data_IF_126807818212
#
_entry.id   IF_126807818212
#
_cell.length_a   1.000
_cell.length_b   1.000
_cell.length_c   1.000
_cell.angle_alpha   90.00
_cell.angle_beta   90.00
_cell.angle_gamma   90.00
#
_symmetry.space_group_name_H-M   'P 1'
#
loop_
_entity.id
_entity.type
_entity.pdbx_description
1 polymer ?
#
# COMPACT_ATOMS: atom_id res chain seq x y z
N UNK A 1 3.09 41.61 -21.99
CA UNK A 1 3.22 41.37 -20.86
C UNK A 1 2.52 39.96 -20.41
N UNK A 2 2.44 38.83 -19.79
CA UNK A 2 2.02 37.84 -19.00
C UNK A 2 1.58 36.99 -18.21
N UNK A 3 0.08 37.21 -18.08
CA UNK A 3 -0.52 36.98 -16.65
C UNK A 3 -0.35 35.74 -16.25
N UNK A 4 0.05 35.88 -15.05
CA UNK A 4 0.49 34.20 -14.46
C UNK A 4 -0.44 34.16 -13.00
N UNK A 5 -1.20 33.61 -12.53
CA UNK A 5 -1.86 33.15 -11.43
C UNK A 5 -0.52 33.02 -10.54
N UNK A 6 -0.48 33.65 -8.73
CA UNK A 6 0.43 33.19 -7.85
C UNK A 6 -0.03 32.44 -6.89
N UNK A 7 0.21 32.03 -5.72
CA UNK A 7 -0.01 31.33 -5.00
C UNK A 7 -0.20 32.63 -3.74
N UNK A 8 -1.78 32.86 -3.33
CA UNK A 8 -1.82 33.86 -1.91
C UNK A 8 -2.96 32.98 -0.99
N UNK A 9 -2.20 33.21 0.04
CA UNK A 9 -3.15 32.31 1.17
C UNK A 9 -4.02 33.63 1.81
N UNK A 10 -3.97 34.50 1.62
CA UNK A 10 -4.74 35.61 2.35
C UNK A 10 -5.91 36.05 1.35
N UNK A 11 -6.25 35.45 0.34
CA UNK A 11 -6.70 35.58 -0.91
C UNK A 11 -8.29 34.25 -0.88
N UNK A 12 -8.99 34.80 0.41
CA UNK A 12 -10.22 33.91 0.58
C UNK A 12 -11.49 34.45 -0.24
N UNK A 13 -11.50 34.80 -1.70
CA UNK A 13 -13.14 34.55 -2.81
C UNK A 13 -14.04 33.80 -2.25
N UNK A 14 -15.43 34.34 -2.46
CA UNK A 14 -16.43 33.11 -2.53
C UNK A 14 -16.42 31.90 -3.14
N UNK A 15 -16.45 31.36 -2.57
CA UNK A 15 -16.15 29.99 -3.64
C UNK A 15 -17.52 30.09 -4.53
N UNK A 16 -17.32 29.95 -5.72
CA UNK A 16 -18.59 29.67 -6.85
C UNK A 16 -18.39 28.87 -7.83
N UNK A 17 -17.48 28.12 -8.27
CA UNK A 17 -17.28 26.95 -8.61
C UNK A 17 -16.26 25.99 -8.45
N UNK A 18 -16.35 24.64 -8.98
CA UNK A 18 -15.72 23.52 -8.61
C UNK A 18 -14.94 22.86 -10.05
N UNK A 19 -13.63 22.21 -9.93
CA UNK A 19 -13.00 21.12 -10.67
C UNK A 19 -13.01 20.08 -10.49
N UNK A 20 -13.94 19.50 -11.58
CA UNK A 20 -14.19 17.78 -11.32
C UNK A 20 -12.78 16.85 -12.54
N UNK A 21 -12.00 16.35 -11.99
CA UNK A 21 -10.88 15.93 -12.94
C UNK A 21 -11.37 14.66 -13.96
N UNK A 22 -10.66 14.43 -14.62
CA UNK A 22 -10.72 13.22 -15.32
C UNK A 22 -12.04 13.11 -16.52
N UNK A 23 -11.92 12.25 -17.43
CA UNK A 23 -12.56 11.78 -18.52
C UNK A 23 -14.07 11.28 -18.36
N UNK A 24 -14.54 10.62 -17.05
CA UNK A 24 -15.28 9.72 -16.91
C UNK A 24 -16.54 10.07 -16.74
N UNK A 25 -17.45 10.39 -16.92
CA UNK A 25 -19.04 11.25 -16.42
C UNK A 25 -19.40 10.25 -15.65
N UNK A 26 -19.78 9.08 -14.93
CA UNK A 26 -19.77 8.29 -14.16
C UNK A 26 -19.21 8.81 -12.39
N UNK A 27 -17.78 9.21 -12.73
CA UNK A 27 -17.40 9.73 -11.35
C UNK A 27 -17.77 11.01 -11.40
N UNK A 28 -17.85 12.25 -11.72
CA UNK A 28 -18.34 13.06 -12.19
C UNK A 28 -19.47 13.48 -11.65
N UNK A 29 -20.97 12.59 -11.92
CA UNK A 29 -21.64 12.19 -11.35
C UNK A 29 -22.03 11.74 -10.40
N UNK A 30 -21.22 10.68 -9.32
CA UNK A 30 -21.09 10.74 -8.21
C UNK A 30 -20.76 11.89 -7.20
N UNK A 31 -19.40 12.43 -7.64
CA UNK A 31 -19.26 13.18 -7.55
C UNK A 31 -20.62 14.73 -6.93
N UNK A 32 -20.45 14.97 -7.67
CA UNK A 32 -21.95 15.60 -7.58
C UNK A 32 -23.23 15.56 -7.04
N UNK A 33 -23.31 14.07 -6.92
CA UNK A 33 -24.66 13.63 -5.62
C UNK A 33 -24.17 13.57 -4.58
N UNK A 34 -22.69 13.59 -4.31
CA UNK A 34 -22.52 14.06 -2.52
C UNK A 34 -22.21 15.13 -2.14
N UNK A 35 -23.03 16.54 -3.13
CA UNK A 35 -23.08 18.45 -2.92
C UNK A 35 -24.16 17.91 -2.13
N UNK A 36 -25.28 17.20 -2.12
CA UNK A 36 -26.52 17.46 -1.92
C UNK A 36 -27.57 18.51 -2.94
N UNK A 37 -27.08 18.68 -3.90
CA UNK A 37 -27.56 20.32 -4.28
C UNK A 37 -28.14 19.79 -5.50
N UNK A 38 -29.51 20.86 -5.74
CA UNK A 38 -30.21 20.55 -7.14
C UNK A 38 -29.37 20.77 -8.43
N UNK A 39 -29.54 19.22 -9.62
CA UNK A 39 -28.68 19.40 -10.38
C UNK A 39 -28.74 20.65 -11.22
N UNK A 40 -30.62 20.90 -11.48
CA UNK A 40 -31.08 21.51 -12.12
C UNK A 40 -30.43 23.01 -12.03
N UNK A 41 -29.83 23.02 -11.05
CA UNK A 41 -29.07 24.89 -10.55
C UNK A 41 -27.89 24.79 -10.86
N UNK A 42 -27.23 24.38 -11.48
CA UNK A 42 -25.30 24.48 -11.78
C UNK A 42 -25.04 24.72 -13.09
N UNK A 43 -24.49 25.47 -13.74
CA UNK A 43 -23.98 25.25 -14.90
C UNK A 43 -22.55 24.40 -15.36
N UNK A 44 -22.33 23.90 -16.53
CA UNK A 44 -21.86 22.61 -16.57
C UNK A 44 -20.87 23.17 -17.90
N UNK A 45 -19.71 22.78 -17.80
CA UNK A 45 -18.71 22.95 -18.70
C UNK A 45 -17.70 22.43 -18.88
N UNK A 46 -17.15 21.88 -20.12
CA UNK A 46 -16.00 20.47 -20.19
C UNK A 46 -14.86 21.66 -20.22
N UNK A 47 -13.49 21.45 -19.62
CA UNK A 47 -12.20 21.55 -19.67
C UNK A 47 -11.53 20.06 -20.34
N UNK A 48 -11.47 20.96 -21.72
CA UNK A 48 -10.47 20.05 -22.49
C UNK A 48 -8.63 20.52 -22.52
N UNK A 49 -7.45 19.49 -22.17
CA UNK A 49 -6.29 19.56 -22.34
C UNK A 49 -6.00 20.83 -23.68
N UNK A 50 -4.83 20.89 -24.26
CA UNK A 50 -4.29 21.83 -24.97
C UNK A 50 -4.37 20.69 -26.63
N UNK A 51 -4.01 19.18 -26.01
CA UNK A 51 -4.52 18.55 -26.91
C UNK A 51 -5.56 17.78 -27.70
N UNK A 52 -6.68 18.51 -26.81
CA UNK A 52 -8.03 18.41 -27.16
C UNK A 52 -8.77 17.42 -26.35
N UNK A 53 -8.08 16.56 -25.76
CA UNK A 53 -8.45 15.51 -24.82
C UNK A 53 -9.23 16.14 -23.67
N UNK A 54 -10.24 15.37 -23.12
CA UNK A 54 -11.21 16.12 -22.17
C UNK A 54 -10.04 15.77 -20.87
N UNK A 55 -9.71 16.94 -20.04
CA UNK A 55 -9.42 17.54 -18.59
C UNK A 55 -9.97 17.18 -17.56
N UNK A 56 -11.33 17.44 -17.41
CA UNK A 56 -12.65 17.35 -16.77
C UNK A 56 -13.44 18.19 -16.68
N UNK A 57 -14.81 18.32 -15.66
CA UNK A 57 -16.18 18.65 -15.69
C UNK A 57 -16.04 19.97 -14.77
N UNK A 58 -15.99 21.36 -15.17
CA UNK A 58 -16.28 22.98 -14.31
C UNK A 58 -17.61 22.74 -14.18
N UNK A 59 -18.05 23.02 -13.15
CA UNK A 59 -18.68 23.17 -12.10
C UNK A 59 -19.14 24.45 -11.87
N UNK A 60 -20.08 25.96 -12.30
CA UNK A 60 -20.51 26.44 -11.65
C UNK A 60 -21.68 26.59 -10.79
N UNK A 61 -21.72 26.74 -9.24
CA UNK A 61 -22.61 26.90 -8.49
C UNK A 61 -23.52 28.56 -8.23
N UNK A 62 -24.89 28.92 -8.51
CA UNK A 62 -25.42 29.58 -8.63
C UNK A 62 -25.71 30.49 -7.08
N UNK A 63 -25.48 29.26 -6.11
CA UNK A 63 -25.60 30.18 -4.64
C UNK A 63 -24.04 30.12 -4.37
N UNK A 64 -23.76 30.98 -4.32
CA UNK A 64 -21.80 30.85 -3.90
C UNK A 64 -21.93 30.25 -2.10
N UNK A 65 -22.92 31.04 -1.30
CA UNK A 65 -22.88 30.67 -0.03
C UNK A 65 -23.04 28.94 0.10
N UNK A 66 -23.68 28.41 -0.83
CA UNK A 66 -23.53 26.93 -0.54
C UNK A 66 -22.50 26.41 -0.83
N UNK A 67 -21.97 26.86 -2.24
CA UNK A 67 -20.73 26.59 -2.49
C UNK A 67 -19.59 26.67 -1.28
N UNK A 68 -19.35 27.23 -1.11
CA UNK A 68 -18.37 28.07 0.42
C UNK A 68 -18.74 26.34 1.73
N UNK A 69 -19.79 26.08 1.66
CA UNK A 69 -19.88 25.55 2.62
C UNK A 69 -19.38 23.56 2.27
N UNK A 70 -19.82 23.19 1.21
CA UNK A 70 -19.41 21.94 0.29
C UNK A 70 -17.54 21.79 0.21
N UNK A 71 -17.49 20.16 0.81
CA UNK A 71 -15.89 20.12 0.25
C UNK A 71 -15.62 19.74 -0.72
N UNK A 72 -15.70 20.86 -1.66
CA UNK A 72 -14.65 20.80 -2.79
C UNK A 72 -13.42 20.86 -3.05
N UNK A 73 -12.94 19.68 -3.69
CA UNK A 73 -11.79 18.78 -4.07
C UNK A 73 -10.81 20.38 -5.01
N UNK A 74 -11.56 20.90 -5.77
CA UNK A 74 -10.81 21.77 -6.49
C UNK A 74 -11.56 23.03 -6.49
N UNK A 75 -11.79 24.30 -5.08
CA UNK A 75 -12.20 24.84 -5.33
C UNK A 75 -11.95 26.29 -6.56
N UNK A 76 -12.92 27.25 -6.87
CA UNK A 76 -12.49 28.33 -7.54
C UNK A 76 -13.49 29.03 -7.19
N UNK A 77 -12.61 30.82 -7.32
CA UNK A 77 -13.46 31.85 -6.63
C UNK A 77 -13.42 32.31 -8.11
N UNK A 78 -14.79 33.28 -8.20
CA UNK A 78 -15.23 34.64 -9.11
C UNK A 78 -14.56 35.23 -8.75
N UNK A 79 -14.23 36.66 -10.01
CA UNK A 79 -13.61 37.17 -9.95
C UNK A 79 -13.83 38.51 -10.73
N UNK A 80 -14.31 39.46 -10.67
CA UNK A 80 -15.10 40.47 -11.56
C UNK A 80 -16.28 39.66 -12.41
N UNK A 81 -17.44 39.10 -11.96
CA UNK A 81 -18.39 38.76 -12.33
C UNK A 81 -18.41 37.15 -13.61
N UNK A 82 -16.94 37.24 -14.16
CA UNK A 82 -17.37 36.56 -15.46
C UNK A 82 -15.92 35.58 -15.68
N UNK A 83 -15.00 35.92 -14.52
CA UNK A 83 -13.88 34.89 -14.93
C UNK A 83 -13.86 33.83 -13.36
N UNK A 84 -13.28 32.79 -13.52
CA UNK A 84 -13.02 31.81 -12.60
C UNK A 84 -11.59 31.98 -12.16
N UNK A 85 -10.67 31.78 -10.62
CA UNK A 85 -9.62 31.30 -11.12
C UNK A 85 -10.05 30.23 -9.48
N UNK A 86 -8.21 29.67 -9.65
CA UNK A 86 -8.21 28.69 -8.14
C UNK A 86 -8.30 29.39 -7.04
N UNK A 87 -9.02 28.70 -5.81
CA UNK A 87 -8.90 29.37 -4.57
C UNK A 87 -7.00 29.64 -3.92
N UNK A 88 -7.22 30.53 -3.22
CA UNK A 88 -5.82 31.19 -2.94
C UNK A 88 -4.68 31.78 -4.15
N UNK A 89 -5.52 31.90 -4.69
CA UNK A 89 -4.97 32.58 -5.95
C UNK A 89 -4.86 34.20 -6.34
N UNK A 90 -4.06 34.90 -6.74
CA UNK A 90 -3.97 36.20 -6.97
C UNK A 90 -3.84 36.30 -8.26
N UNK A 91 -4.54 37.43 -9.18
CA UNK A 91 -4.02 37.43 -10.66
C UNK A 91 -2.39 38.34 -10.66
N UNK A 92 -1.57 37.87 -11.74
CA UNK A 92 -0.25 39.12 -11.18
C UNK A 92 0.22 39.25 -13.14
N UNK A 93 0.35 40.51 -13.32
CA UNK A 93 0.02 41.78 -12.77
C UNK A 93 -1.45 42.21 -12.05
N UNK A 94 -1.41 42.92 -10.82
CA UNK A 94 -2.57 43.21 -10.70
C UNK A 94 -3.40 44.14 -11.66
N UNK A 95 -4.65 43.80 -11.76
CA UNK A 95 -5.70 43.94 -12.54
C UNK A 95 -6.88 44.64 -11.66
N UNK A 96 -7.03 45.95 -12.00
CA UNK A 96 -8.49 46.16 -11.40
C UNK A 96 -9.79 45.42 -11.61
N UNK A 97 -10.54 45.53 -11.33
CA UNK A 97 -11.96 44.71 -11.53
C UNK A 97 -12.39 44.61 -12.68
N UNK A 98 -12.35 46.59 -13.11
CA UNK A 98 -13.34 47.36 -14.01
C UNK A 98 -12.66 46.88 -15.26
N UNK A 99 -11.18 47.12 -15.45
CA UNK A 99 -10.19 46.79 -16.48
C UNK A 99 -10.52 45.32 -16.54
N UNK A 100 -10.29 44.24 -15.80
CA UNK A 100 -11.27 42.95 -16.02
C UNK A 100 -12.42 42.65 -17.13
N UNK A 101 -13.66 43.51 -16.40
CA UNK A 101 -14.67 43.63 -16.96
C UNK A 101 -14.65 43.73 -18.11
N UNK A 102 -13.94 44.65 -18.93
CA UNK A 102 -13.94 45.23 -20.23
C UNK A 102 -13.01 44.39 -20.75
N UNK A 103 -11.79 43.62 -20.41
CA UNK A 103 -11.25 42.57 -21.36
C UNK A 103 -11.60 40.81 -21.07
N UNK A 104 -12.53 40.94 -20.48
CA UNK A 104 -13.22 39.33 -20.23
C UNK A 104 -14.78 39.61 -21.33
N UNK A 105 -14.03 39.18 -22.81
CA UNK A 105 -15.14 38.69 -23.84
C UNK A 105 -16.04 37.63 -23.98
N UNK A 106 -15.46 36.54 -23.48
CA UNK A 106 -16.83 35.29 -23.18
C UNK A 106 -18.03 35.63 -21.99
N UNK A 107 -19.08 34.74 -21.98
CA UNK A 107 -19.25 34.67 -21.15
C UNK A 107 -18.92 34.63 -19.45
N UNK A 108 -18.58 33.03 -19.68
CA UNK A 108 -17.57 32.42 -18.06
C UNK A 108 -16.29 32.27 -18.88
N UNK A 109 -15.23 32.69 -18.06
CA UNK A 109 -14.10 32.51 -18.44
C UNK A 109 -13.39 31.80 -17.22
N UNK A 110 -12.46 31.11 -17.36
CA UNK A 110 -11.84 29.76 -16.33
C UNK A 110 -10.23 30.55 -16.84
N UNK A 111 -9.70 30.85 -15.44
CA UNK A 111 -7.99 30.31 -15.51
C UNK A 111 -7.50 29.34 -14.73
N UNK A 112 -6.78 28.54 -15.55
CA UNK A 112 -6.77 27.19 -14.59
C UNK A 112 -5.08 27.21 -14.40
N UNK A 113 -4.31 26.89 -13.45
CA UNK A 113 -2.80 26.79 -13.46
C UNK A 113 -2.29 26.00 -14.55
N UNK A 114 -2.73 24.61 -14.83
CA UNK A 114 -2.27 23.92 -15.85
C UNK A 114 -2.97 24.20 -16.96
N UNK A 115 -3.92 23.79 -17.35
CA UNK A 115 -5.16 23.94 -18.82
C UNK A 115 -4.79 25.42 -19.43
N UNK A 116 -4.42 26.52 -18.30
CA UNK A 116 -4.33 28.03 -19.18
C UNK A 116 -5.61 28.17 -18.79
N UNK A 117 -6.25 29.26 -19.74
CA UNK A 117 -6.90 30.42 -19.71
C UNK A 117 -8.04 29.70 -20.98
N UNK A 118 -9.59 29.78 -20.40
CA UNK A 118 -10.66 28.56 -21.33
C UNK A 118 -11.83 29.86 -21.53
N UNK A 119 -12.35 30.29 -22.45
CA UNK A 119 -13.54 31.10 -22.54
C UNK A 119 -14.77 29.93 -23.17
N UNK A 120 -16.00 30.02 -22.53
CA UNK A 120 -17.07 29.51 -22.97
C UNK A 120 -18.32 30.45 -23.21
N UNK A 121 -18.95 30.12 -24.54
CA UNK A 121 -19.56 31.16 -24.78
C UNK A 121 -20.86 30.05 -23.40
N UNK A 122 -22.34 30.62 -24.21
CA UNK A 122 -23.68 30.37 -23.71
C UNK A 122 -23.97 28.76 -24.57
N UNK A 123 -23.65 28.60 -25.35
CA UNK A 123 -23.53 27.57 -26.35
C UNK A 123 -22.66 26.18 -25.86
N UNK A 124 -22.02 26.45 -24.92
CA UNK A 124 -20.82 25.99 -24.61
C UNK A 124 -21.12 25.20 -23.13
N UNK A 125 -22.62 25.16 -22.53
CA UNK A 125 -23.25 24.28 -21.61
C UNK A 125 -23.50 23.44 -21.85
N UNK A 126 -23.00 22.23 -20.84
CA UNK A 126 -23.49 20.82 -20.98
C UNK A 126 -24.76 20.55 -20.26
N UNK A 127 -25.97 20.32 -20.96
CA UNK A 127 -27.04 19.69 -20.16
C UNK A 127 -26.75 17.98 -19.58
N UNK A 128 -26.58 17.71 -18.33
CA UNK A 128 -26.58 17.02 -17.79
C UNK A 128 -27.26 15.68 -18.85
N UNK A 129 -28.32 15.66 -19.17
CA UNK A 129 -29.28 14.97 -20.18
C UNK A 129 -28.36 14.21 -21.62
N UNK A 130 -27.60 14.79 -21.79
CA UNK A 130 -26.76 14.83 -22.95
C UNK A 130 -25.73 13.75 -22.50
N UNK A 131 -25.01 13.60 -21.34
CA UNK A 131 -23.95 12.50 -20.53
C UNK A 131 -24.75 11.33 -21.04
N UNK A 132 -26.36 11.00 -20.77
CA UNK A 132 -26.87 9.76 -21.00
C UNK A 132 -27.41 9.09 -22.05
N UNK A 133 -26.76 8.10 -22.37
CA UNK A 133 -27.06 7.29 -24.00
C UNK A 133 -28.55 6.17 -23.02
N UNK A 134 -29.62 6.53 -23.50
CA UNK A 134 -30.69 5.63 -23.43
C UNK A 134 -30.83 4.82 -23.92
N UNK A 135 -30.74 3.35 -23.97
CA UNK A 135 -30.95 2.24 -24.89
C UNK A 135 -32.06 2.25 -25.41
N UNK A 136 -32.18 1.85 -26.50
CA UNK A 136 -33.75 1.37 -27.07
C UNK A 136 -34.47 0.97 -26.31
N UNK A 137 -35.43 1.63 -27.01
CA UNK A 137 -37.14 0.80 -25.93
C UNK A 137 -36.93 -0.59 -25.59
N UNK A 138 -36.21 -1.41 -25.05
CA UNK A 138 -36.98 -3.20 -25.36
C UNK A 138 -38.23 -3.43 -25.29
N UNK A 139 -38.62 -3.50 -26.33
CA UNK A 139 -40.39 -4.03 -26.16
C UNK A 139 -40.04 -5.34 -25.90
N UNK A 140 -40.24 -5.71 -24.45
CA UNK A 140 -40.37 -6.62 -23.10
C UNK A 140 -41.45 -6.96 -22.98
N UNK A 141 -42.04 -7.74 -23.03
CA UNK A 141 -43.41 -8.12 -22.43
C UNK A 141 -43.28 -8.28 -21.23
N UNK A 142 -43.66 -6.85 -20.03
CA UNK A 142 -43.41 -7.22 -19.08
C UNK A 142 -44.51 -7.54 -17.98
N UNK A 143 -45.97 -8.30 -18.68
CA UNK A 143 -46.96 -9.17 -18.28
C UNK A 143 -46.15 -10.72 -18.28
N UNK A 144 -45.19 -11.02 -18.46
CA UNK A 144 -44.36 -12.70 -18.18
C UNK A 144 -43.17 -11.84 -17.09
N UNK A 145 -43.48 -12.76 -16.01
CA UNK A 145 -42.30 -12.68 -14.56
C UNK A 145 -41.55 -13.38 -15.95
N UNK A 146 -40.28 -13.11 -16.03
CA UNK A 146 -39.02 -13.40 -16.40
C UNK A 146 -38.43 -14.78 -15.56
N UNK A 147 -38.38 -15.87 -15.57
CA UNK A 147 -38.03 -16.47 -13.96
C UNK A 147 -36.86 -15.94 -14.05
N UNK A 148 -36.67 -15.61 -12.40
CA UNK A 148 -35.92 -14.99 -12.34
C UNK A 148 -34.30 -15.89 -12.11
N UNK A 149 -32.78 -15.33 -11.88
CA UNK A 149 -31.81 -15.78 -12.07
C UNK A 149 -32.00 -16.83 -10.59
N UNK A 150 -31.95 -18.40 -11.17
CA UNK A 150 -32.30 -19.20 -10.31
C UNK A 150 -30.80 -19.14 -8.82
N UNK A 151 -32.01 -19.11 -7.57
CA UNK A 151 -30.59 -18.84 -6.37
C UNK A 151 -29.59 -19.80 -6.24
N UNK A 152 -28.48 -18.60 -6.49
CA UNK A 152 -27.27 -19.35 -6.05
C UNK A 152 -27.32 -20.38 -5.08
N UNK A 153 -26.67 -21.48 -5.77
CA UNK A 153 -25.84 -22.69 -5.16
C UNK A 153 -25.74 -22.56 -3.99
N UNK A 154 -26.13 -23.22 -3.15
CA UNK A 154 -25.29 -22.83 -1.56
C UNK A 154 -23.99 -22.81 -1.52
N UNK A 155 -23.40 -22.05 -1.13
CA UNK A 155 -22.10 -22.39 -0.87
C UNK A 155 -21.31 -23.41 -0.31
N UNK A 156 -21.09 -24.46 -0.97
CA UNK A 156 -20.87 -25.84 -0.54
C UNK A 156 -19.28 -25.96 0.06
N UNK A 157 -18.03 -25.72 -0.54
CA UNK A 157 -16.53 -25.88 -0.03
C UNK A 157 -15.60 -24.81 -0.74
N UNK A 158 -14.87 -23.80 -0.08
CA UNK A 158 -13.65 -23.69 -1.49
C UNK A 158 -13.26 -25.06 -1.32
N UNK A 159 -12.69 -25.48 -2.33
CA UNK A 159 -11.36 -26.08 -2.09
C UNK A 159 -10.51 -25.80 -3.04
N UNK A 160 -9.33 -25.50 -2.05
CA UNK A 160 -7.91 -25.05 -3.58
C UNK A 160 -8.03 -26.16 -4.52
N UNK A 161 -8.03 -25.78 -5.55
CA UNK A 161 -7.56 -27.08 -6.68
C UNK A 161 -5.72 -26.81 -6.40
N UNK A 162 -4.99 -27.75 -5.59
CA UNK A 162 -3.79 -27.90 -5.82
C UNK A 162 -3.40 -28.31 -7.30
N UNK A 163 -2.48 -27.72 -7.84
CA UNK A 163 -2.09 -28.32 -9.12
C UNK A 163 -1.71 -29.39 -8.74
N UNK A 164 -1.91 -30.67 -9.83
CA UNK A 164 -1.08 -31.76 -10.08
C UNK A 164 0.28 -31.66 -9.68
N UNK A 165 1.28 -32.95 -8.71
CA UNK A 165 2.32 -32.39 -8.94
C UNK A 165 3.12 -32.78 -9.81
N UNK A 166 3.20 -33.22 -11.16
CA UNK A 166 3.43 -33.27 -11.93
C UNK A 166 3.32 -31.81 -12.37
N UNK A 167 2.42 -31.23 -12.74
CA UNK A 167 2.17 -30.29 -13.67
C UNK A 167 3.15 -28.92 -12.36
N UNK A 168 3.09 -29.06 -11.32
CA UNK A 168 3.88 -28.42 -10.52
C UNK A 168 5.75 -28.46 -10.69
N UNK A 169 5.90 -29.42 -10.65
CA UNK A 169 7.24 -30.01 -10.97
C UNK A 169 7.88 -29.87 -12.30
N UNK A 170 6.46 -30.00 -13.38
CA UNK A 170 7.67 -29.43 -14.60
C UNK A 170 7.42 -27.66 -14.52
N UNK A 171 6.41 -27.16 -14.12
CA UNK A 171 6.80 -25.44 -13.62
C UNK A 171 8.06 -25.35 -13.00
N UNK A 172 8.35 -26.01 -12.01
CA UNK A 172 9.32 -25.63 -11.46
C UNK A 172 10.80 -26.19 -12.34
N UNK A 173 10.72 -27.52 -13.17
CA UNK A 173 11.78 -27.30 -13.91
C UNK A 173 12.13 -26.61 -14.83
N UNK A 174 10.93 -25.84 -15.53
CA UNK A 174 10.79 -25.63 -16.33
C UNK A 174 11.19 -23.75 -15.70
N UNK A 175 11.01 -23.52 -14.57
CA UNK A 175 11.13 -22.08 -14.12
C UNK A 175 13.10 -22.35 -13.30
N UNK A 176 13.33 -23.55 -12.99
CA UNK A 176 14.47 -23.80 -12.89
C UNK A 176 15.40 -23.43 -13.81
N UNK A 177 15.30 -23.91 -15.29
CA UNK A 177 15.62 -23.67 -16.02
C UNK A 177 16.95 -25.65 -16.49
N UNK A 178 17.65 -26.07 -16.82
CA UNK A 178 18.30 -26.78 -16.82
C UNK A 178 19.81 -26.28 -17.16
N UNK A 179 20.50 -25.99 -15.91
CA UNK A 179 21.72 -26.02 -16.18
C UNK A 179 21.84 -27.03 -15.30
N UNK A 180 23.20 -27.76 -16.44
CA UNK A 180 24.10 -29.39 -15.64
C UNK A 180 24.64 -28.53 -14.27
N UNK A 181 25.10 -29.77 -13.52
CA UNK A 181 25.35 -29.70 -11.71
C UNK A 181 26.97 -29.12 -12.04
N UNK A 182 27.55 -29.12 -12.67
CA UNK A 182 28.90 -28.21 -12.96
C UNK A 182 29.29 -26.96 -12.90
N UNK A 183 27.27 -25.90 -13.08
CA UNK A 183 28.19 -24.62 -13.32
C UNK A 183 27.80 -24.05 -12.07
N UNK A 184 27.38 -25.02 -10.66
CA UNK A 184 27.55 -24.34 -9.10
C UNK A 184 28.06 -23.70 -8.91
N UNK A 185 29.10 -22.94 -9.48
CA UNK A 185 30.58 -22.54 -8.87
C UNK A 185 29.50 -21.47 -7.85
N UNK A 186 30.37 -21.17 -6.72
CA UNK A 186 30.19 -20.44 -5.13
C UNK A 186 30.78 -18.94 -5.81
N UNK A 187 29.35 -17.88 -6.13
CA UNK A 187 29.16 -16.64 -6.03
C UNK A 187 27.70 -16.22 -5.19
N UNK A 188 28.36 -15.40 -4.35
CA UNK A 188 27.60 -14.77 -3.06
C UNK A 188 27.68 -13.26 -3.41
N UNK A 189 26.22 -13.15 -4.96
CA UNK A 189 26.13 -12.07 -4.96
C UNK A 189 24.65 -12.63 -5.76
N UNK A 190 23.67 -12.49 -5.69
CA UNK A 190 22.31 -11.99 -5.99
C UNK A 190 21.17 -13.13 -5.78
N UNK A 191 20.06 -12.57 -5.32
CA UNK A 191 19.10 -13.50 -4.44
C UNK A 191 18.46 -14.12 -6.37
N UNK A 192 18.72 -15.55 -6.03
CA UNK A 192 18.39 -16.25 -7.21
C UNK A 192 16.75 -16.02 -7.07
N UNK A 193 16.71 -16.02 -8.10
CA UNK A 193 14.95 -16.29 -8.72
C UNK A 193 14.35 -17.07 -7.87
N UNK A 194 14.80 -18.55 -7.67
CA UNK A 194 13.53 -19.63 -7.19
C UNK A 194 13.28 -18.51 -5.64
N UNK A 195 13.97 -17.64 -4.79
CA UNK A 195 13.27 -16.91 -3.91
C UNK A 195 12.45 -15.91 -3.99
N UNK A 196 12.28 -15.18 -5.02
CA UNK A 196 10.99 -14.41 -5.74
C UNK A 196 10.18 -15.39 -5.76
N UNK A 197 9.85 -16.48 -6.29
CA UNK A 197 9.04 -17.30 -7.20
C UNK A 197 8.32 -18.06 -5.60
N UNK A 198 9.16 -18.39 -4.75
CA UNK A 198 8.56 -19.05 -3.79
C UNK A 198 7.69 -17.99 -2.15
N UNK A 199 8.60 -16.55 -2.21
CA UNK A 199 7.91 -15.62 -1.85
C UNK A 199 6.09 -15.16 -2.33
N UNK A 200 6.33 -15.06 -3.36
CA UNK A 200 5.54 -14.71 -4.21
C UNK A 200 4.02 -15.99 -3.79
N UNK A 201 4.44 -17.62 -4.02
CA UNK A 201 3.24 -18.28 -3.47
C UNK A 201 2.86 -18.60 -2.33
N UNK A 202 3.71 -18.25 -1.40
CA UNK A 202 3.72 -18.22 -0.06
C UNK A 202 2.84 -16.78 0.57
N UNK A 203 2.89 -15.54 0.04
CA UNK A 203 1.71 -14.12 -0.08
C UNK A 203 0.55 -14.77 -1.02
N UNK A 204 0.47 -15.44 -1.98
CA UNK A 204 -0.71 -15.60 -2.22
C UNK A 204 -1.46 -16.59 -1.04
N UNK A 205 -0.59 -17.52 -0.65
CA UNK A 205 -1.66 -18.50 0.39
C UNK A 205 -1.81 -17.65 1.56
N UNK A 206 -0.83 -16.46 2.36
CA UNK A 206 -1.51 -15.64 3.53
C UNK A 206 -2.81 -14.76 3.16
N UNK A 207 -2.41 -14.14 1.75
CA UNK A 207 -3.48 -13.16 1.39
C UNK A 207 -4.86 -13.94 1.28
N UNK A 208 -5.09 -15.23 1.03
CA UNK A 208 -6.51 -15.76 1.32
C UNK A 208 -6.72 -16.40 2.54
N UNK A 209 -5.97 -16.24 3.46
CA UNK A 209 -6.10 -16.98 4.89
C UNK A 209 -6.21 -15.76 5.82
N UNK A 210 -6.18 -14.24 5.40
CA UNK A 210 -6.11 -12.86 6.08
C UNK A 210 -7.60 -12.35 5.68
N UNK A 211 -8.00 -12.72 4.32
CA UNK A 211 -9.65 -12.51 4.09
C UNK A 211 -10.61 -13.26 4.68
N UNK A 212 -10.03 -14.38 4.69
CA UNK A 212 -11.31 -15.53 5.81
C UNK A 212 -11.67 -14.89 7.48
N UNK A 213 -10.17 -14.87 7.66
CA UNK A 213 -10.12 -13.94 9.32
C UNK A 213 -11.00 -12.81 9.37
N UNK A 214 -11.07 -12.21 8.39
CA UNK A 214 -11.80 -10.51 8.28
C UNK A 214 -13.14 -10.85 8.12
N UNK A 215 -13.35 -11.78 7.25
CA UNK A 215 -14.93 -12.04 6.82
C UNK A 215 -15.60 -12.82 8.21
N UNK A 216 -14.60 -13.48 8.95
CA UNK A 216 -15.63 -13.67 10.10
C UNK A 216 -15.43 -13.22 11.64
N UNK A 217 -14.78 -11.67 11.44
CA UNK A 217 -14.67 -10.64 12.67
C UNK A 217 -15.44 -9.77 12.53
N UNK A 218 -16.49 -10.04 11.42
CA UNK A 218 -18.16 -9.41 11.42
C UNK A 218 -19.14 -10.18 11.94
N UNK A 219 -19.18 -11.56 12.25
CA UNK A 219 -20.37 -12.18 12.47
C UNK A 219 -19.52 -12.55 13.73
N UNK A 220 -20.92 -12.13 14.66
CA UNK A 220 -21.24 -12.11 16.34
C UNK A 220 -21.61 -13.71 16.85
N UNK A 221 -21.07 -14.29 16.38
CA UNK A 221 -21.49 -16.27 16.89
C UNK A 221 -20.59 -15.68 18.50
N UNK A 222 -20.96 -16.30 19.43
CA UNK A 222 -20.88 -16.71 20.77
C UNK A 222 -19.61 -18.08 20.44
N UNK A 223 -18.55 -17.83 21.28
CA UNK A 223 -17.97 -18.29 21.42
C UNK A 223 -17.64 -19.35 22.70
N UNK A 224 -18.18 -20.91 23.45
CA UNK A 224 -17.70 -20.97 24.45
C UNK A 224 -16.51 -20.89 25.25
N UNK A 225 -16.44 -20.54 26.51
CA UNK A 225 -15.02 -19.98 26.53
C UNK A 225 -14.06 -21.19 26.77
N UNK A 226 -12.86 -21.10 26.11
CA UNK A 226 -11.54 -21.84 26.32
C UNK A 226 -11.18 -21.61 27.81
N UNK A 227 -11.21 -22.21 28.84
CA UNK A 227 -10.83 -22.13 30.19
C UNK A 227 -9.75 -23.15 30.06
N UNK A 228 -8.66 -22.82 30.26
CA UNK A 228 -7.40 -23.49 30.40
C UNK A 228 -7.67 -24.37 32.05
N UNK A 229 -7.61 -25.56 32.21
CA UNK A 229 -7.61 -26.37 33.11
C UNK A 229 -7.60 -27.87 32.88
N UNK A 230 -6.47 -28.48 33.73
CA UNK A 230 -6.40 -29.86 33.45
C UNK A 230 -6.82 -31.29 33.87
N UNK A 231 -7.10 -32.11 33.88
CA UNK A 231 -7.28 -33.21 34.56
C UNK A 231 -7.75 -34.48 33.81
N UNK A 232 -7.55 -35.86 32.88
CA UNK A 232 -7.44 -36.75 33.22
C UNK A 232 -9.25 -37.19 32.79
N UNK A 233 -9.37 -38.92 32.28
CA UNK A 233 -9.84 -39.99 32.15
C UNK A 233 -10.94 -39.98 31.43
N UNK A 234 -11.56 -40.63 30.85
CA UNK A 234 -11.61 -42.18 30.71
C UNK A 234 -12.12 -42.23 29.08
N UNK A 235 -11.80 -43.11 28.13
CA UNK A 235 -12.07 -44.83 28.01
C UNK A 235 -13.96 -44.98 27.63
N UNK A 236 -13.43 -45.35 26.09
CA UNK A 236 -14.17 -46.81 25.47
C UNK A 236 -13.93 -46.74 24.04
N UNK A 237 -13.71 -47.60 23.39
CA UNK A 237 -13.64 -48.43 22.22
C UNK A 237 -14.77 -48.03 21.19
N UNK A 238 -14.25 -48.06 19.93
CA UNK A 238 -14.91 -49.81 18.93
C UNK A 238 -14.17 -49.93 17.75
N UNK A 239 -14.15 -50.95 17.70
CA UNK A 239 -13.42 -51.55 16.43
C UNK A 239 -14.52 -51.20 14.99
N UNK A 240 -14.36 -51.43 13.52
CA UNK A 240 -13.40 -52.23 12.42
C UNK A 240 -13.38 -51.50 11.57
N UNK A 241 -12.91 -52.11 10.12
CA UNK A 241 -13.07 -52.01 8.94
C UNK A 241 -11.91 -51.34 8.03
N UNK A 242 -10.79 -51.85 7.77
CA UNK A 242 -10.76 -52.78 6.66
C UNK A 242 -10.09 -51.94 5.35
N UNK A 243 -9.43 -51.73 4.57
CA UNK A 243 -9.05 -51.35 3.31
C UNK A 243 -8.38 -49.63 3.34
N UNK A 244 -7.01 -49.87 3.12
CA UNK A 244 -6.35 -49.10 2.31
C UNK A 244 -5.20 -48.44 2.16
N UNK A 245 -4.37 -49.35 2.26
CA UNK A 245 -2.70 -48.77 2.19
C UNK A 245 -2.60 -48.10 1.05
N UNK A 246 -2.57 -46.51 0.98
CA UNK A 246 -1.97 -45.61 -0.01
C UNK A 246 -0.31 -45.01 1.03
N UNK A 247 0.20 -45.29 0.12
CA UNK A 247 1.70 -44.42 0.43
C UNK A 247 1.96 -42.78 -0.50
N UNK A 248 0.93 -42.03 1.15
CA UNK A 248 1.17 -40.69 0.93
C UNK A 248 1.82 -39.91 1.73
N UNK A 249 2.79 -40.88 2.66
CA UNK A 249 3.25 -39.68 4.06
C UNK A 249 4.85 -39.49 3.03
N UNK A 250 5.60 -40.29 1.99
CA UNK A 250 7.13 -39.94 1.30
C UNK A 250 7.57 -38.48 1.11
N UNK A 251 6.41 -37.75 0.68
CA UNK A 251 6.93 -36.20 -0.49
C UNK A 251 6.25 -35.07 1.36
N UNK A 252 5.92 -35.19 1.68
CA UNK A 252 5.12 -34.43 2.71
C UNK A 252 6.22 -34.24 3.57
N UNK A 253 6.90 -35.65 4.48
CA UNK A 253 7.76 -35.68 5.14
C UNK A 253 9.21 -35.20 4.76
N UNK A 254 9.10 -35.32 3.28
CA UNK A 254 10.25 -35.09 2.40
C UNK A 254 10.72 -33.41 2.48
N UNK A 255 9.73 -32.75 2.07
CA UNK A 255 9.27 -31.22 1.97
C UNK A 255 9.84 -31.01 3.48
N UNK A 256 8.88 -31.13 4.78
CA UNK A 256 9.10 -30.67 5.58
C UNK A 256 10.72 -30.71 6.19
N UNK A 257 11.44 -32.41 6.11
CA UNK A 257 12.80 -32.33 6.44
C UNK A 257 13.67 -31.47 5.40
N UNK A 258 13.23 -30.76 4.69
CA UNK A 258 14.08 -30.26 3.93
C UNK A 258 13.89 -28.31 4.53
N UNK A 259 12.69 -28.07 4.68
CA UNK A 259 12.78 -27.12 5.23
C UNK A 259 13.29 -27.00 6.87
N UNK A 260 13.16 -28.11 7.44
CA UNK A 260 13.60 -28.03 8.82
C UNK A 260 15.67 -27.74 8.35
N UNK A 261 15.65 -28.54 7.62
CA UNK A 261 17.46 -28.47 7.42
C UNK A 261 17.59 -27.25 6.92
N UNK A 262 16.75 -26.61 6.47
CA UNK A 262 17.12 -24.84 5.68
C UNK A 262 17.10 -24.06 6.61
N UNK A 263 16.18 -24.25 7.76
CA UNK A 263 15.97 -23.56 8.80
C UNK A 263 17.45 -23.88 9.95
N UNK A 264 17.65 -24.92 10.01
CA UNK A 264 18.57 -25.46 10.92
C UNK A 264 19.89 -24.92 10.48
N UNK A 265 19.92 -24.96 8.69
CA UNK A 265 21.30 -24.47 8.04
C UNK A 265 21.53 -22.50 8.38
N UNK A 266 20.26 -22.12 8.21
CA UNK A 266 20.23 -21.02 8.64
C UNK A 266 20.45 -20.20 9.76
N UNK A 267 20.07 -20.68 10.79
CA UNK A 267 20.32 -20.46 12.02
C UNK A 267 21.63 -21.13 12.33
N UNK A 268 22.31 -22.24 12.03
CA UNK A 268 24.04 -22.42 11.72
C UNK A 268 24.70 -21.30 10.92
N UNK A 269 24.34 -20.87 10.36
CA UNK A 269 25.04 -19.09 9.81
C UNK A 269 24.82 -18.21 10.13
N UNK A 270 23.90 -18.11 11.38
CA UNK A 270 23.74 -16.85 12.05
C UNK A 270 24.41 -17.33 13.08
N UNK A 271 24.18 -18.12 13.63
CA UNK A 271 24.82 -18.85 15.22
C UNK A 271 27.08 -18.49 14.79
N UNK A 272 27.16 -18.76 13.41
CA UNK A 272 28.78 -18.18 13.81
C UNK A 272 28.68 -16.76 12.73
N UNK A 273 28.03 -16.39 12.55
CA UNK A 273 28.02 -15.04 12.75
C UNK A 273 28.04 -14.50 13.85
N UNK A 274 27.47 -14.42 14.75
CA UNK A 274 27.15 -14.08 15.95
C UNK A 274 28.79 -14.14 17.08
N UNK A 275 29.37 -15.68 16.63
CA UNK A 275 30.37 -16.47 17.24
C UNK A 275 31.54 -15.23 16.62
N UNK A 276 31.33 -15.07 15.30
CA UNK A 276 32.44 -14.23 14.50
C UNK A 276 32.10 -13.05 15.00
N UNK A 277 31.44 -11.98 15.23
CA UNK A 277 31.26 -10.86 16.53
C UNK A 277 32.09 -11.02 17.17
N UNK A 278 31.18 -11.93 18.07
CA UNK A 278 32.27 -12.09 19.09
C UNK A 278 33.62 -12.07 19.52
N UNK A 279 34.47 -12.76 18.83
CA UNK A 279 35.93 -13.10 18.49
C UNK A 279 36.44 -11.71 17.74
N UNK A 280 35.29 -10.56 16.87
CA UNK A 280 35.74 -9.53 16.42
C UNK A 280 35.66 -8.49 17.58
N UNK A 281 34.72 -8.53 18.48
CA UNK A 281 35.30 -8.20 19.48
C UNK A 281 36.55 -7.81 20.35
N UNK A 282 36.91 -9.30 20.20
CA UNK A 282 38.24 -9.15 21.02
C UNK A 282 39.28 -8.87 20.16
N UNK A 283 39.30 -8.98 18.88
CA UNK A 283 40.63 -8.69 18.27
C UNK A 283 40.33 -7.20 17.71
N UNK A 284 39.34 -6.59 17.54
CA UNK A 284 39.55 -5.10 17.19
C UNK A 284 37.65 -4.71 17.04
N UNK A 285 37.83 -3.87 18.05
CA UNK A 285 36.40 -3.70 19.03
C UNK A 285 35.66 -1.99 17.92
N UNK A 286 37.08 -1.86 17.27
CA UNK A 286 35.81 -0.27 16.16
C UNK A 286 35.61 -1.30 14.61
N UNK A 287 35.65 -1.93 14.07
CA UNK A 287 35.20 -2.84 13.54
C UNK A 287 34.05 -4.08 13.41
N UNK A 288 34.34 -4.81 14.99
CA UNK A 288 32.92 -5.02 15.30
C UNK A 288 31.83 -4.58 15.96
N UNK A 289 32.28 -2.78 16.05
CA UNK A 289 30.56 -2.17 16.33
C UNK A 289 30.00 -2.00 14.90
N UNK A 290 31.09 -1.63 13.91
CA UNK A 290 30.36 -2.04 12.94
C UNK A 290 29.14 -2.99 12.06
N UNK A 291 29.82 -4.03 12.98
CA UNK A 291 28.72 -5.26 12.81
C UNK A 291 27.74 -5.62 13.73
N UNK A 292 27.37 -4.23 14.67
CA UNK A 292 26.56 -4.47 16.38
C UNK A 292 25.09 -4.36 15.83
N UNK A 293 24.50 -5.77 16.21
CA UNK A 293 23.02 -6.03 16.27
C UNK A 293 22.57 -4.51 17.28
N UNK A 294 21.39 -4.63 17.56
CA UNK A 294 20.49 -3.82 18.57
C UNK A 294 20.11 -4.83 19.39
N UNK A 295 20.69 -4.66 20.51
CA UNK A 295 20.03 -5.63 21.58
C UNK A 295 18.46 -5.70 21.78
N UNK A 296 18.25 -3.94 22.50
CA UNK A 296 17.22 -3.58 22.76
C UNK A 296 16.62 -2.42 22.42
N UNK A 297 15.87 -2.26 21.44
CA UNK A 297 15.26 -1.00 20.89
C UNK A 297 13.19 -0.95 20.61
N UNK A 298 12.67 -0.01 21.61
CA UNK A 298 11.67 0.03 21.36
C UNK A 298 10.84 0.19 19.89
N UNK A 299 11.77 0.25 19.10
CA UNK A 299 11.79 0.20 17.71
C UNK A 299 11.77 -0.69 17.17
N UNK A 300 12.24 -1.84 17.45
CA UNK A 300 12.39 -3.68 16.70
C UNK A 300 10.97 -4.10 15.61
N UNK A 301 9.93 -3.89 16.52
CA UNK A 301 8.60 -3.38 16.59
C UNK A 301 8.33 -3.16 15.09
N UNK A 302 9.19 -1.92 14.35
CA UNK A 302 8.78 -1.16 13.04
C UNK A 302 8.77 -1.84 11.90
N UNK A 303 8.32 -2.63 11.72
CA UNK A 303 8.65 -3.74 10.45
C UNK A 303 9.75 -4.78 10.37
N UNK A 304 9.70 -6.09 9.90
CA UNK A 304 10.60 -7.04 9.61
C UNK A 304 11.05 -6.98 8.20
N UNK A 305 12.28 -6.65 8.54
CA UNK A 305 12.59 -7.30 7.04
C UNK A 305 13.19 -8.92 7.15
N UNK A 306 13.46 -9.18 5.42
CA UNK A 306 14.30 -10.48 5.21
C UNK A 306 15.23 -11.06 6.54
N UNK A 307 14.95 -12.03 6.81
CA UNK A 307 15.90 -13.13 7.36
C UNK A 307 16.95 -13.21 6.33
N UNK A 308 18.06 -12.33 7.38
CA UNK A 308 19.87 -12.73 6.41
C UNK A 308 20.28 -13.56 7.47
N UNK A 309 21.62 -14.43 6.40
CA UNK A 309 22.23 -15.31 7.57
C UNK A 309 23.44 -14.63 7.56
N UNK A 310 23.34 -13.31 7.30
CA UNK A 310 25.03 -12.35 7.49
C UNK A 310 24.80 -10.91 7.93
N UNK A 311 25.44 -10.69 9.26
CA UNK A 311 25.65 -9.36 9.54
C UNK A 311 26.20 -8.58 8.85
N UNK A 312 24.77 -7.34 8.81
CA UNK A 312 25.05 -6.34 8.11
C UNK A 312 26.30 -5.62 8.36
N UNK A 313 27.04 -4.56 7.38
CA UNK A 313 27.66 -3.36 7.94
C UNK A 313 27.14 -2.13 8.23
N UNK A 314 27.33 -1.81 9.41
CA UNK A 314 26.47 -0.03 9.48
C UNK A 314 27.59 0.73 9.85
N UNK A 315 27.33 1.95 10.40
CA UNK A 315 28.06 3.17 10.44
C UNK A 315 29.19 3.15 11.22
N UNK A 316 29.24 2.26 12.34
CA UNK A 316 29.77 2.25 14.15
C UNK A 316 29.67 3.25 14.23
N UNK A 317 28.94 4.77 14.57
CA UNK A 317 28.67 5.74 15.25
C UNK A 317 27.21 6.00 15.64
N UNK A 318 27.27 6.78 16.67
CA UNK A 318 25.98 7.39 17.03
C UNK A 318 25.57 8.62 15.75
N UNK A 319 24.09 8.64 15.27
CA UNK A 319 23.79 10.00 14.99
C UNK A 319 22.52 10.61 14.92
N UNK A 320 22.39 11.41 15.88
CA UNK A 320 21.33 12.41 15.87
C UNK A 320 20.12 12.58 14.87
N UNK A 321 20.56 12.57 13.77
CA UNK A 321 20.09 13.65 12.49
C UNK A 321 18.62 12.11 11.98
N UNK A 322 19.13 10.85 12.76
CA UNK A 322 18.29 9.68 12.69
C UNK A 322 17.13 9.24 13.22
N UNK A 323 16.96 10.79 14.18
CA UNK A 323 16.10 10.05 15.66
C UNK A 323 14.52 10.76 14.83
N UNK A 324 14.23 9.54 14.68
CA UNK A 324 13.03 9.76 13.99
C UNK A 324 12.33 8.87 12.61
N UNK A 325 13.52 8.07 11.92
CA UNK A 325 13.42 6.98 10.40
C UNK A 325 14.06 6.44 10.70
N UNK A 326 13.65 4.95 10.82
CA UNK A 326 13.94 4.15 11.06
C UNK A 326 13.25 3.15 10.67
N UNK A 327 13.62 2.56 9.40
CA UNK A 327 13.08 1.56 8.21
C UNK A 327 12.98 -0.08 9.17
N UNK A 328 12.69 -0.78 8.38
CA UNK A 328 12.29 -2.09 9.03
C UNK A 328 13.85 -2.78 9.01
N UNK A 329 14.39 -3.41 9.57
CA UNK A 329 15.55 -4.45 10.41
C UNK A 329 15.03 -5.59 10.52
N UNK A 330 15.90 -6.59 10.14
CA UNK A 330 16.26 -8.05 10.51
C UNK A 330 16.19 -8.24 12.10
N UNK A 331 15.01 -8.77 12.55
CA UNK A 331 15.40 -9.33 13.99
C UNK A 331 16.33 -11.08 13.75
N UNK A 332 17.38 -10.41 14.71
CA UNK A 332 18.30 -12.03 15.13
C UNK A 332 17.83 -12.18 16.41
N UNK A 333 17.48 -13.71 16.58
CA UNK A 333 17.11 -14.34 17.21
C UNK A 333 18.20 -14.66 17.84
N UNK A 334 18.83 -14.18 19.28
CA UNK A 334 19.74 -14.20 20.09
C UNK A 334 19.73 -15.66 21.53
N UNK A 335 19.95 -16.36 21.63
CA UNK A 335 20.34 -16.95 23.37
C UNK A 335 20.49 -16.09 24.23
N UNK A 336 19.60 -16.18 25.53
CA UNK A 336 20.09 -15.58 26.34
C UNK A 336 21.65 -15.14 26.73
N UNK A 337 22.23 -16.12 26.79
CA UNK A 337 23.51 -16.52 27.20
C UNK A 337 24.05 -14.86 26.46
N UNK A 338 24.40 -15.53 24.76
CA UNK A 338 24.80 -14.45 23.93
C UNK A 338 24.45 -13.49 24.16
N UNK A 339 23.41 -13.16 23.84
CA UNK A 339 22.64 -11.69 24.04
C UNK A 339 23.70 -11.63 25.35
N UNK A 340 23.77 -11.75 26.67
CA UNK A 340 24.42 -11.15 27.74
C UNK A 340 25.65 -10.88 27.24
N UNK A 341 26.18 -11.62 27.09
CA UNK A 341 27.45 -11.85 26.62
C UNK A 341 27.96 -10.41 25.68
N UNK A 342 26.91 -10.54 24.73
CA UNK A 342 27.20 -9.24 23.31
C UNK A 342 27.25 -7.78 24.91
N UNK A 343 26.21 -8.10 25.00
CA UNK A 343 25.83 -6.99 26.20
C UNK A 343 27.32 -6.36 27.11
N UNK A 344 27.91 -7.43 27.79
CA UNK A 344 28.98 -7.15 28.10
C UNK A 344 30.05 -6.58 27.42
N UNK A 345 30.16 -6.68 26.34
CA UNK A 345 31.04 -6.40 25.39
C UNK A 345 31.08 -4.82 24.76
N UNK A 346 29.79 -4.65 24.96
CA UNK A 346 29.20 -3.04 24.27
C UNK A 346 29.60 -2.29 25.93
N UNK A 347 29.17 -2.72 26.41
CA UNK A 347 29.75 -1.90 27.89
C UNK A 347 30.68 -1.45 28.25
N UNK A 348 31.69 -2.54 27.75
CA UNK A 348 33.21 -2.50 28.20
C UNK A 348 33.67 -1.99 27.04
N UNK A 349 33.32 -1.62 25.86
CA UNK A 349 33.82 -0.34 24.76
C UNK A 349 33.08 0.52 24.71
N UNK A 350 32.13 0.98 25.43
CA UNK A 350 31.10 1.83 25.54
C UNK A 350 32.29 2.53 26.70
N UNK A 351 32.17 2.20 27.56
CA UNK A 351 33.37 2.76 29.02
C UNK A 351 34.85 3.34 28.54
N UNK A 352 35.23 2.06 27.50
CA UNK A 352 36.57 2.65 27.01
C UNK A 352 36.20 3.65 25.70
N UNK A 353 35.72 3.83 24.85
CA UNK A 353 35.44 5.31 24.39
C UNK A 353 34.69 6.47 25.17
N UNK A 354 34.69 6.36 26.18
CA UNK A 354 34.00 7.12 27.46
C UNK A 354 35.60 7.88 27.98
N UNK A 355 36.39 7.14 28.23
CA UNK A 355 37.46 7.09 28.83
C UNK A 355 38.59 8.10 27.64
N UNK A 356 38.27 7.98 26.67
CA UNK A 356 38.94 8.21 25.25
C UNK A 356 38.25 10.11 24.74
N UNK A 357 37.13 10.08 25.67
CA UNK A 357 36.36 11.24 25.28
C UNK A 357 35.89 10.91 23.89
N UNK A 358 35.69 10.17 23.44
CA UNK A 358 34.79 10.15 22.12
C UNK A 358 33.30 9.49 22.44
N UNK A 359 32.55 10.48 22.90
CA UNK A 359 31.58 10.44 23.15
C UNK A 359 30.34 10.07 21.60
N UNK A 360 30.61 10.38 20.61
CA UNK A 360 29.90 9.51 19.61
C UNK A 360 30.09 8.09 19.73
N UNK A 361 31.13 7.39 19.65
CA UNK A 361 31.13 5.87 19.84
C UNK A 361 30.82 5.47 21.51
N UNK A 362 30.62 6.42 22.27
CA UNK A 362 30.50 5.37 23.67
C UNK A 362 28.46 5.64 23.64
N UNK A 363 28.05 6.58 22.79
CA UNK A 363 26.86 6.88 22.43
C UNK A 363 25.95 5.82 21.68
N UNK A 364 26.79 5.09 20.40
CA UNK A 364 26.35 3.95 19.59
C UNK A 364 26.05 2.70 20.41
#
# INVERSE_FOLDING_TARGET
MKVQLKYEPATTGQVGAAFLRGSGPMAWMHTISQWDTDPDSLEYYILCENTGNIAGLFVIFDNEAQAGQLQLLEPFCRVAGKLFIPQHTGIFPAISETELSTLLIWHRQVLHPALGFTGFEKSDQLLLSDLFSFPEPVMADWSFAHPGVPALPGFQSIRIQQPSTIELLEEIRKAIGEEPLENIRKDDTKPGFLKKLLLNILFYLLKGTMLLALLLSKLRIPIPSLTSGGGSATGMSNRNTGASGNPKTGLLDRLNNWLDKHLAELEKRREKEISRLLSMFDKNKDEALKYAIPLNSPYLNRGRDRSSGSLTRGSGLFNLNWLGGGGARDVWNIGPDKAELLRLKYLKAATEAFEQKDFRKAAY
#
